data_IF_353116404602
#
_entry.id   IF_353116404602
#
_cell.length_a   1.000
_cell.length_b   1.000
_cell.length_c   1.000
_cell.angle_alpha   90.00
_cell.angle_beta   90.00
_cell.angle_gamma   90.00
#
_symmetry.space_group_name_H-M   'P 1'
#
loop_
_entity.id
_entity.type
_entity.pdbx_description
1 polymer ?
#
# COMPACT_ATOMS: atom_id res chain seq x y z
N UNK A 1 1.06 -28.37 15.86
CA UNK A 1 0.16 -27.97 14.75
C UNK A 1 -0.88 -26.93 14.72
N UNK A 2 -1.00 -26.55 15.52
CA UNK A 2 -2.20 -25.15 15.54
C UNK A 2 -1.66 -24.17 14.64
N UNK A 3 0.18 -23.98 15.25
CA UNK A 3 0.24 -22.57 14.77
C UNK A 3 0.84 -22.53 12.82
N UNK A 4 1.22 -23.85 12.86
CA UNK A 4 1.35 -24.07 10.93
C UNK A 4 0.31 -23.53 10.52
N UNK A 5 -0.89 -24.03 11.11
CA UNK A 5 -2.52 -23.59 10.20
C UNK A 5 -2.58 -22.07 10.26
N UNK A 6 -2.41 -21.39 11.31
CA UNK A 6 -2.85 -19.70 10.90
C UNK A 6 -1.71 -19.12 9.76
N UNK A 7 -0.56 -19.59 10.14
CA UNK A 7 0.64 -19.09 8.65
C UNK A 7 0.11 -19.49 7.59
N UNK A 8 -0.58 -20.65 7.59
CA UNK A 8 -1.30 -20.92 6.13
C UNK A 8 -2.24 -20.20 5.35
N UNK A 9 -3.10 -19.96 6.62
CA UNK A 9 -4.55 -19.24 6.38
C UNK A 9 -4.15 -17.75 5.92
N UNK A 10 -2.83 -17.41 6.55
CA UNK A 10 -2.68 -15.83 6.44
C UNK A 10 -2.46 -15.66 4.81
N UNK A 11 -1.45 -17.07 4.53
CA UNK A 11 -0.81 -16.85 3.58
C UNK A 11 -1.85 -16.95 2.20
N UNK A 12 -2.48 -17.90 2.52
CA UNK A 12 -3.73 -17.74 1.59
C UNK A 12 -4.47 -16.56 1.29
N UNK A 13 -4.90 -16.45 2.46
CA UNK A 13 -5.45 -14.75 2.43
C UNK A 13 -4.80 -13.56 1.49
N UNK A 14 -3.63 -13.47 2.32
CA UNK A 14 -2.58 -12.67 1.37
C UNK A 14 -2.94 -12.62 -0.06
N UNK A 15 -2.29 -14.00 -0.27
CA UNK A 15 -2.57 -14.09 -1.91
C UNK A 15 -3.57 -13.87 -2.38
N UNK A 16 -5.28 -14.40 -1.98
CA UNK A 16 -6.36 -14.41 -2.07
C UNK A 16 -6.63 -12.57 -2.42
N UNK A 17 -6.28 -11.97 -1.83
CA UNK A 17 -5.75 -10.20 -1.55
C UNK A 17 -5.07 -9.77 -2.41
N UNK A 18 -4.30 -9.91 -2.64
CA UNK A 18 -3.17 -9.64 -4.55
C UNK A 18 -3.79 -10.17 -5.08
N UNK A 19 -4.22 -11.06 -5.29
CA UNK A 19 -5.12 -10.83 -6.46
C UNK A 19 -6.23 -10.47 -6.90
N UNK A 20 -6.97 -10.14 -5.58
CA UNK A 20 -7.91 -9.83 -6.00
C UNK A 20 -7.75 -7.86 -6.57
N UNK A 21 -6.84 -7.69 -5.77
CA UNK A 21 -6.17 -6.24 -6.12
C UNK A 21 -5.57 -6.23 -7.11
N UNK A 22 -4.92 -7.02 -7.96
CA UNK A 22 -4.65 -6.81 -9.11
C UNK A 22 -5.38 -6.56 -10.09
N UNK A 23 -6.50 -7.49 -10.09
CA UNK A 23 -7.74 -7.53 -10.80
C UNK A 23 -8.67 -6.69 -11.07
N UNK A 24 -9.07 -5.95 -9.61
CA UNK A 24 -9.48 -4.48 -9.76
C UNK A 24 -9.24 -3.46 -10.09
N UNK A 25 -7.35 -3.59 -9.73
CA UNK A 25 -6.80 -2.22 -10.31
C UNK A 25 -6.59 -2.11 -11.81
N UNK A 26 -6.43 -3.12 -12.60
CA UNK A 26 -6.12 -3.09 -13.71
C UNK A 26 -7.31 -3.44 -14.67
N UNK A 27 -8.95 -3.55 -14.13
CA UNK A 27 -9.84 -3.28 -14.66
C UNK A 27 -10.48 -2.09 -14.91
N UNK A 28 -10.13 -1.48 -13.60
CA UNK A 28 -11.01 -0.02 -13.15
C UNK A 28 -9.85 0.89 -14.11
N UNK A 29 -8.78 0.55 -15.11
CA UNK A 29 -7.72 1.66 -15.56
C UNK A 29 -7.97 1.30 -17.13
N UNK A 30 -8.26 -0.05 -17.07
CA UNK A 30 -8.35 -0.71 -18.68
C UNK A 30 -8.91 0.77 -19.36
N UNK A 31 -8.46 0.90 -20.36
CA UNK A 31 -9.30 1.91 -21.49
C UNK A 31 -8.88 3.20 -21.06
N UNK A 32 -8.52 3.57 -20.31
CA UNK A 32 -7.81 5.08 -20.02
C UNK A 32 -6.17 5.44 -19.72
N UNK A 33 -5.86 4.90 -19.45
CA UNK A 33 -4.75 4.42 -19.62
C UNK A 33 -3.53 3.45 -20.55
N UNK A 34 -2.24 3.96 -20.82
CA UNK A 34 -1.55 2.75 -21.61
C UNK A 34 -1.67 1.19 -20.67
N UNK A 35 -1.23 0.04 -21.55
CA UNK A 35 -1.29 -1.20 -20.36
C UNK A 35 -0.23 -0.87 -19.66
N UNK A 36 1.24 -0.13 -19.98
CA UNK A 36 2.79 -0.14 -19.03
C UNK A 36 2.14 0.72 -17.80
N UNK A 37 1.34 1.44 -17.91
CA UNK A 37 0.93 2.09 -17.10
C UNK A 37 0.15 1.67 -16.51
N UNK A 38 -0.94 0.84 -16.87
CA UNK A 38 -1.62 0.04 -15.54
C UNK A 38 -0.89 -0.84 -15.08
N UNK A 39 -0.02 -1.50 -15.68
CA UNK A 39 0.62 -2.77 -14.71
C UNK A 39 1.19 -2.19 -13.80
N UNK A 40 1.59 -1.07 -14.34
CA UNK A 40 2.77 -0.62 -13.33
C UNK A 40 1.82 0.26 -12.02
N UNK A 41 1.12 0.71 -12.30
CA UNK A 41 -0.54 0.58 -11.22
C UNK A 41 -0.82 -0.37 -10.21
N UNK A 42 -1.17 -1.20 -10.94
CA UNK A 42 -1.64 -2.66 -10.33
C UNK A 42 -0.72 -3.40 -9.69
N UNK A 43 0.69 -3.42 -10.10
CA UNK A 43 1.55 -3.98 -9.14
C UNK A 43 1.88 -2.82 -7.76
N UNK A 44 1.50 -1.23 -8.13
CA UNK A 44 1.70 -0.39 -6.74
C UNK A 44 0.68 -0.49 -5.89
N UNK A 45 -0.57 -1.42 -6.58
CA UNK A 45 -1.51 -1.40 -5.28
C UNK A 45 -1.18 -2.93 -4.78
N UNK A 46 -0.77 -3.72 -5.33
CA UNK A 46 -0.43 -4.98 -4.67
C UNK A 46 0.33 -4.54 -3.19
N UNK A 47 1.05 -4.34 -3.65
CA UNK A 47 2.43 -3.63 -2.84
C UNK A 47 1.62 -2.82 -1.62
N UNK A 48 1.43 -2.00 -1.64
CA UNK A 48 -0.22 -1.49 -0.96
C UNK A 48 -0.71 -2.82 0.08
N UNK A 49 -1.51 -3.45 -0.87
CA UNK A 49 -2.17 -4.62 0.08
C UNK A 49 -1.43 -5.15 0.65
N UNK A 50 -0.11 -5.65 0.44
CA UNK A 50 0.65 -6.57 1.41
C UNK A 50 1.35 -5.74 2.97
N UNK A 51 1.92 -4.46 2.57
CA UNK A 51 1.66 -3.46 3.68
C UNK A 51 0.18 -2.91 4.78
N UNK A 52 -0.59 -2.88 4.09
CA UNK A 52 -1.82 -2.72 4.95
C UNK A 52 -1.83 -4.09 5.92
N UNK A 53 -2.48 -5.35 4.83
CA UNK A 53 -2.67 -6.40 5.08
C UNK A 53 -1.69 -6.90 6.43
N UNK A 54 -0.15 -6.67 6.29
CA UNK A 54 0.84 -6.84 7.53
C UNK A 54 0.49 -6.51 8.57
N UNK A 55 0.27 -4.85 8.40
CA UNK A 55 0.23 -4.39 9.59
C UNK A 55 -1.03 -4.38 10.23
N UNK A 56 -2.60 -4.64 9.73
CA UNK A 56 -3.57 -4.70 10.47
C UNK A 56 -3.53 -6.03 11.18
N UNK A 57 -2.89 -7.10 10.30
CA UNK A 57 -2.58 -8.28 11.39
C UNK A 57 -1.56 -8.39 12.56
N UNK A 58 -0.60 -7.39 12.71
CA UNK A 58 0.28 -7.33 13.53
C UNK A 58 -0.24 -5.95 14.87
N UNK A 59 -0.71 -5.13 14.30
CA UNK A 59 -1.07 -3.88 14.61
C UNK A 59 -2.40 -3.18 14.62
N UNK A 60 -2.78 -2.49 15.06
CA UNK A 60 -4.34 -2.18 15.10
C UNK A 60 -4.27 -1.42 13.88
N UNK A 61 -6.09 -1.75 13.53
CA UNK A 61 -6.42 -1.12 12.43
C UNK A 61 -5.84 0.76 12.27
N UNK A 62 -5.73 1.34 13.26
CA UNK A 62 -5.78 2.89 13.32
C UNK A 62 -4.09 2.83 12.89
N UNK A 63 -3.07 1.95 13.43
CA UNK A 63 -1.84 2.49 12.48
C UNK A 63 -1.33 1.82 10.95
N UNK A 64 -2.31 0.97 10.75
CA UNK A 64 -2.58 1.15 8.92
C UNK A 64 -3.51 1.92 7.93
N UNK A 65 -4.15 2.23 8.95
CA UNK A 65 -4.33 4.08 8.09
C UNK A 65 -3.76 5.21 8.19
N UNK A 66 -2.78 5.44 9.17
CA UNK A 66 -1.84 6.08 9.54
C UNK A 66 -0.70 6.10 8.86
N UNK A 67 -0.34 4.72 7.87
CA UNK A 67 0.63 4.87 7.32
C UNK A 67 0.15 4.89 6.17
N UNK A 68 -1.09 4.55 5.37
CA UNK A 68 -1.80 5.25 4.04
C UNK A 68 -1.78 6.42 4.41
N UNK A 69 -1.76 7.02 4.97
CA UNK A 69 -2.15 8.66 5.38
C UNK A 69 -0.81 9.31 4.45
N UNK A 70 0.54 8.54 5.50
CA UNK A 70 1.64 8.70 5.25
C UNK A 70 2.36 8.96 3.97
N UNK A 71 2.11 7.06 3.30
CA UNK A 71 2.06 7.19 1.93
C UNK A 71 1.38 8.52 1.04
N UNK A 72 0.11 9.13 1.47
CA UNK A 72 -0.58 9.55 0.32
C UNK A 72 0.18 11.26 0.50
N UNK A 73 0.61 11.68 1.92
CA UNK A 73 1.53 12.99 1.96
C UNK A 73 2.62 13.10 1.00
N UNK A 74 3.68 11.74 1.09
CA UNK A 74 4.41 11.42 0.13
C UNK A 74 4.37 11.84 -1.64
N UNK A 75 3.01 11.01 -1.27
CA UNK A 75 2.64 11.13 -3.18
C UNK A 75 2.02 13.13 -3.36
N UNK A 76 1.81 13.63 -2.73
CA UNK A 76 1.30 14.85 -2.93
C UNK A 76 2.56 15.46 -2.83
N UNK A 77 3.79 15.62 -1.82
CA UNK A 77 4.83 16.00 -1.83
C UNK A 77 5.47 16.04 -3.95
N UNK A 78 5.42 14.88 -3.87
CA UNK A 78 5.95 14.81 -5.42
C UNK A 78 5.29 14.95 -6.07
N UNK A 79 3.75 15.12 -6.32
CA UNK A 79 3.14 16.10 -7.31
C UNK A 79 3.44 17.09 -7.23
N UNK A 80 3.54 17.90 -6.26
CA UNK A 80 3.83 19.38 -5.89
C UNK A 80 5.14 19.84 -6.98
N UNK A 81 6.16 18.51 -6.26
CA UNK A 81 7.38 19.24 -7.17
C UNK A 81 7.37 18.74 -8.82
N UNK A 82 6.74 18.12 -8.87
CA UNK A 82 6.05 17.83 -10.86
C UNK A 82 5.45 18.84 -11.15
N UNK A 83 4.96 19.46 -10.63
CA UNK A 83 4.33 20.82 -11.23
C UNK A 83 5.18 22.01 -11.69
N UNK A 84 6.20 22.14 -10.81
CA UNK A 84 7.26 23.31 -10.58
C UNK A 84 8.53 22.82 -11.29
N UNK A 85 8.88 21.76 -11.04
CA UNK A 85 10.21 21.21 -11.76
C UNK A 85 10.26 19.74 -12.31
N UNK A 86 11.25 19.41 -13.39
CA UNK A 86 11.27 17.88 -14.04
C UNK A 86 12.24 17.18 -13.21
N UNK A 87 12.16 15.70 -13.38
CA UNK A 87 12.72 15.10 -12.29
C UNK A 87 14.04 15.39 -12.34
N UNK A 88 14.78 15.20 -11.16
CA UNK A 88 16.42 15.20 -11.33
C UNK A 88 16.59 14.67 -9.76
N UNK A 89 18.15 13.65 -9.67
CA UNK A 89 18.76 13.04 -9.00
C UNK A 89 19.07 13.77 -7.55
N UNK A 90 19.13 15.27 -7.89
CA UNK A 90 19.10 16.11 -6.72
C UNK A 90 17.82 16.40 -6.03
N UNK A 91 16.71 16.77 -7.00
CA UNK A 91 14.89 16.56 -6.43
C UNK A 91 14.73 15.52 -5.63
N UNK A 92 14.95 14.12 -6.11
CA UNK A 92 14.44 13.36 -5.89
C UNK A 92 15.60 13.03 -4.32
N UNK A 93 17.22 13.24 -4.09
CA UNK A 93 17.36 13.25 -2.59
C UNK A 93 17.32 14.36 -1.65
N UNK A 94 16.70 15.56 -2.34
CA UNK A 94 16.18 16.83 -1.05
C UNK A 94 14.74 15.93 -1.10
N UNK A 95 13.81 15.28 -2.02
CA UNK A 95 12.37 15.27 -1.05
C UNK A 95 12.41 13.75 -0.44
N UNK A 96 13.47 13.06 -0.56
CA UNK A 96 13.82 11.93 0.03
C UNK A 96 14.04 12.71 1.95
N UNK A 97 15.17 13.18 1.39
CA UNK A 97 15.07 14.17 3.04
C UNK A 97 14.12 14.63 3.38
N UNK A 98 13.31 15.55 3.23
CA UNK A 98 12.06 15.90 3.32
C UNK A 98 11.54 15.43 3.63
N UNK A 99 11.01 14.08 3.43
CA UNK A 99 10.17 13.20 3.75
C UNK A 99 10.34 12.50 5.25
N UNK A 100 11.47 12.47 4.96
CA UNK A 100 12.65 12.01 6.45
C UNK A 100 12.36 12.79 7.42
N UNK A 101 12.51 14.39 7.42
CA UNK A 101 12.46 15.18 8.25
C UNK A 101 10.79 15.06 9.22
N UNK A 102 9.66 15.05 7.99
CA UNK A 102 8.35 15.24 8.22
C UNK A 102 7.77 13.69 8.59
N UNK A 103 8.43 12.70 8.75
CA UNK A 103 8.33 11.57 9.42
C UNK A 103 8.57 11.68 10.63
N UNK A 104 9.69 12.11 11.02
CA UNK A 104 10.12 12.29 12.18
C UNK A 104 9.40 13.61 13.31
N UNK A 105 9.24 14.80 12.10
CA UNK A 105 8.43 15.61 13.16
C UNK A 105 6.59 15.53 12.96
N UNK A 106 6.42 14.13 13.05
CA UNK A 106 4.90 13.15 12.98
C UNK A 106 5.41 12.58 13.95
N UNK A 107 6.76 12.22 14.86
CA UNK A 107 6.78 10.79 15.45
C UNK A 107 6.59 10.18 15.38
N UNK A 108 7.11 9.77 13.92
CA UNK A 108 6.76 8.43 13.08
C UNK A 108 8.47 8.36 12.20
N UNK A 109 9.24 7.97 12.98
CA UNK A 109 10.71 7.55 12.48
C UNK A 109 10.78 5.98 11.86
N UNK A 110 9.79 5.39 12.26
CA UNK A 110 9.69 4.17 11.53
C UNK A 110 9.21 4.07 10.15
N UNK A 111 8.02 5.26 9.56
CA UNK A 111 7.52 5.37 8.64
C UNK A 111 8.56 5.67 7.33
N UNK A 112 9.78 6.58 7.79
CA UNK A 112 10.52 7.07 6.94
C UNK A 112 10.89 6.85 5.84
N UNK A 113 11.63 5.21 6.08
CA UNK A 113 12.34 4.42 4.63
C UNK A 113 10.56 3.97 4.12
N UNK A 114 9.70 3.87 4.53
CA UNK A 114 8.34 3.66 3.67
C UNK A 114 8.32 5.09 2.74
N UNK A 115 8.27 6.39 3.20
CA UNK A 115 8.50 7.67 2.93
C UNK A 115 9.39 7.62 1.78
N UNK A 116 10.11 7.56 1.92
CA UNK A 116 11.84 7.10 0.93
C UNK A 116 11.42 6.31 -0.48
N UNK A 117 11.65 5.25 -0.06
CA UNK A 117 10.90 3.95 -1.30
C UNK A 117 9.56 4.67 -2.19
N UNK A 118 8.58 5.03 -1.35
CA UNK A 118 7.69 6.07 -2.18
C UNK A 118 7.52 6.75 -2.86
N UNK A 119 8.71 7.66 -2.45
CA UNK A 119 9.00 8.84 -3.50
C UNK A 119 10.13 8.86 -4.30
N UNK A 120 11.15 7.50 -3.81
CA UNK A 120 11.88 7.17 -5.46
C UNK A 120 11.23 6.42 -6.54
N UNK A 121 10.30 5.84 -6.03
CA UNK A 121 9.20 5.03 -6.86
C UNK A 121 8.29 6.44 -7.71
N UNK A 122 7.54 6.70 -7.30
CA UNK A 122 6.80 8.04 -7.59
C UNK A 122 8.03 8.79 -8.92
N UNK A 123 9.18 9.44 -8.15
CA UNK A 123 9.70 10.22 -9.27
C UNK A 123 10.66 9.69 -10.08
N UNK A 124 10.72 8.16 -9.79
CA UNK A 124 11.67 7.42 -11.44
C UNK A 124 10.54 7.28 -11.87
N UNK A 125 8.92 6.85 -11.82
CA UNK A 125 7.97 6.28 -12.55
C UNK A 125 7.35 7.59 -13.65
N UNK A 126 7.26 8.93 -12.80
CA UNK A 126 7.03 9.97 -14.02
C UNK A 126 8.20 10.28 -14.59
N UNK A 127 9.45 10.46 -13.87
CA UNK A 127 10.70 10.21 -15.09
C UNK A 127 10.34 9.43 -16.18
N UNK A 128 9.98 8.22 -16.78
CA UNK A 128 9.78 7.63 -17.82
C UNK A 128 8.51 8.22 -18.40
N UNK A 129 7.93 9.23 -18.17
CA UNK A 129 6.57 9.75 -18.50
C UNK A 129 6.59 10.98 -18.27
N UNK A 130 7.34 12.07 -18.97
CA UNK A 130 7.58 13.40 -18.30
C UNK A 130 6.60 14.16 -18.72
N UNK A 131 6.11 14.24 -20.00
CA UNK A 131 4.56 14.61 -20.22
C UNK A 131 3.40 14.49 -19.45
N UNK A 132 3.43 13.59 -18.42
CA UNK A 132 2.48 12.94 -17.36
C UNK A 132 2.90 13.06 -16.58
N UNK A 133 4.33 13.29 -16.03
CA UNK A 133 5.16 13.16 -14.70
C UNK A 133 3.94 14.36 -13.80
N UNK A 134 3.62 14.72 -13.77
CA UNK A 134 2.57 15.31 -12.25
C UNK A 134 1.53 14.52 -12.19
N UNK A 135 0.54 13.76 -13.21
CA UNK A 135 -0.04 12.71 -13.26
C UNK A 135 -0.13 11.59 -12.37
N UNK A 136 1.40 11.05 -12.22
CA UNK A 136 1.53 9.53 -11.87
C UNK A 136 1.68 9.47 -10.46
N UNK A 137 1.75 10.73 -9.85
CA UNK A 137 1.54 10.48 -7.94
C UNK A 137 0.22 10.71 -7.98
N UNK A 138 -0.74 11.36 -8.31
CA UNK A 138 -1.92 10.41 -8.28
C UNK A 138 -2.61 9.49 -8.69
N UNK A 139 -1.65 8.55 -9.95
CA UNK A 139 -2.75 7.88 -10.41
C UNK A 139 -1.42 6.58 -9.44
N UNK A 140 -0.82 6.48 -8.90
CA UNK A 140 -0.56 6.12 -7.50
C UNK A 140 -0.92 6.26 -6.14
N UNK A 141 -1.77 7.39 -6.35
CA UNK A 141 -2.59 7.64 -4.63
C UNK A 141 -3.54 6.92 -4.53
N UNK A 142 -4.82 6.48 -5.89
CA UNK A 142 -5.07 5.94 -6.42
C UNK A 142 -5.66 4.27 -6.35
N UNK A 143 -4.14 3.92 -6.81
CA UNK A 143 -3.95 2.58 -6.76
C UNK A 143 -3.60 2.15 -5.22
N UNK A 144 -3.00 3.21 -4.36
CA UNK A 144 -3.19 2.92 -2.99
C UNK A 144 -3.82 2.47 -2.48
N UNK A 145 -4.94 3.46 -2.39
CA UNK A 145 -6.25 3.59 -2.16
C UNK A 145 -6.92 2.21 -1.91
N UNK A 146 -6.87 2.00 -3.64
CA UNK A 146 -7.59 0.20 -4.25
C UNK A 146 -7.19 -0.58 -3.02
N UNK A 147 -5.74 -0.92 -3.24
CA UNK A 147 -4.81 -2.01 -2.40
C UNK A 147 -5.25 -1.92 -0.89
N UNK A 148 -4.93 -0.67 -0.84
CA UNK A 148 -5.42 -0.22 0.87
C UNK A 148 -6.70 -0.73 1.53
N UNK A 149 -8.00 -0.49 0.65
CA UNK A 149 -9.36 -1.26 0.93
C UNK A 149 -9.48 -2.53 0.37
N UNK A 150 -8.78 -3.04 -0.35
CA UNK A 150 -8.64 -4.94 -0.65
C UNK A 150 -8.24 -5.29 0.63
N UNK A 151 -7.06 -5.01 1.06
CA UNK A 151 -6.25 -5.25 2.67
C UNK A 151 -7.31 -5.03 3.98
N UNK A 152 -8.07 -3.80 3.74
CA UNK A 152 -9.15 -3.51 4.92
C UNK A 152 -10.25 -4.90 5.05
N UNK A 153 -10.60 -4.85 3.96
CA UNK A 153 -11.77 -6.14 3.56
C UNK A 153 -11.02 -7.33 4.23
N UNK A 154 -10.00 -7.92 3.46
CA UNK A 154 -9.39 -9.25 3.60
C UNK A 154 -9.11 -9.06 5.18
N UNK A 155 -8.56 -8.16 6.06
CA UNK A 155 -8.33 -8.46 7.62
C UNK A 155 -9.73 -8.19 8.21
N UNK A 156 -10.88 -7.81 8.01
CA UNK A 156 -12.20 -7.81 8.37
C UNK A 156 -12.56 -9.56 8.15
N UNK A 157 -12.26 -10.28 6.49
CA UNK A 157 -12.71 -11.28 6.48
C UNK A 157 -12.06 -12.27 7.12
N UNK A 158 -10.58 -12.28 7.67
CA UNK A 158 -9.54 -13.27 8.05
C UNK A 158 -9.78 -12.97 9.68
N UNK A 159 -10.60 -12.02 10.36
CA UNK A 159 -10.70 -11.95 12.48
C UNK A 159 -12.10 -12.83 12.05
N UNK A 160 -13.25 -12.57 10.78
CA UNK A 160 -14.23 -13.49 11.10
C UNK A 160 -14.01 -14.99 10.95
N UNK A 161 -13.00 -15.08 10.08
CA UNK A 161 -12.61 -16.90 10.10
C UNK A 161 -12.02 -17.11 11.34
N UNK A 162 -11.30 -16.35 11.75
CA UNK A 162 -10.19 -16.91 13.22
C UNK A 162 -11.34 -17.13 14.08
N UNK A 163 -12.28 -16.06 14.71
CA UNK A 163 -12.95 -15.73 15.61
C UNK A 163 -13.96 -17.57 15.73
N UNK A 164 -14.72 -17.58 14.54
CA UNK A 164 -15.15 -18.83 14.84
C UNK A 164 -14.45 -20.01 14.81
N UNK A 165 -12.91 -19.96 14.52
CA UNK A 165 -11.98 -21.55 15.03
C UNK A 165 -12.03 -21.38 16.71
N UNK A 166 -11.83 -20.27 16.80
CA UNK A 166 -11.63 -20.26 18.23
C UNK A 166 -12.77 -20.53 19.44
N UNK A 167 -14.15 -20.42 18.62
CA UNK A 167 -15.37 -20.36 19.06
C UNK A 167 -15.38 -22.38 19.23
N UNK A 168 -15.58 -22.57 17.56
CA UNK A 168 -15.29 -24.23 17.50
C UNK A 168 -14.65 -25.25 18.79
N UNK A 169 -13.03 -24.49 18.66
CA UNK A 169 -12.23 -25.55 19.57
C UNK A 169 -12.80 -25.39 21.08
N UNK A 170 -13.62 -24.05 22.02
CA UNK A 170 -13.91 -23.98 23.14
C UNK A 170 -15.23 -24.64 23.48
N UNK A 171 -16.27 -25.34 22.20
CA UNK A 171 -17.40 -26.12 22.29
C UNK A 171 -16.93 -27.30 22.37
N UNK A 172 -16.16 -27.86 21.82
CA UNK A 172 -15.65 -29.29 21.74
C UNK A 172 -15.18 -29.80 23.27
N UNK A 173 -14.70 -29.13 24.41
CA UNK A 173 -14.03 -29.36 25.72
C UNK A 173 -15.40 -29.70 26.75
N UNK A 174 -16.27 -29.30 26.48
CA UNK A 174 -18.06 -29.62 27.53
C UNK A 174 -18.28 -30.75 27.45
N UNK A 175 -18.50 -31.43 26.48
CA UNK A 175 -19.14 -32.83 25.98
C UNK A 175 -18.45 -34.36 26.80
#
# INVERSE_FOLDING_TARGET
MRLYRKHWLFALLLAVACLVTWWTSNVQFYGYVDAETAMLGSMWAVIATIFVLRESHTKSLSAGLVRILATASSIIICSIYFLFLPFSPIGLAALIGLGYLVANALDRPDDAITTGITITVVMVVGALNPDKAWLEPLLRLADTLIGAAVAIAAAFLGKALWSEDEASATGGQKS
#
